data_IF_827031368822
#
_entry.id   IF_827031368822
#
_cell.length_a   1.000
_cell.length_b   1.000
_cell.length_c   1.000
_cell.angle_alpha   90.00
_cell.angle_beta   90.00
_cell.angle_gamma   90.00
#
_symmetry.space_group_name_H-M   'P 1'
#
loop_
_entity.id
_entity.type
_entity.pdbx_description
1 polymer ?
#
# COMPACT_ATOMS: atom_id res chain seq x y z
N UNK A 1 -15.09 20.50 3.62
CA UNK A 1 -15.25 19.02 2.99
C UNK A 1 -15.45 18.10 3.56
N UNK A 2 -16.42 17.18 3.29
CA UNK A 2 -15.87 15.71 3.95
C UNK A 2 -15.25 14.77 2.75
N UNK A 3 -14.00 14.56 3.71
CA UNK A 3 -13.48 13.54 2.76
C UNK A 3 -13.12 12.01 3.04
N UNK A 4 -13.87 11.52 2.22
CA UNK A 4 -14.09 9.79 2.57
C UNK A 4 -12.75 8.77 2.14
N UNK A 5 -11.96 8.34 2.51
CA UNK A 5 -10.94 7.39 2.28
C UNK A 5 -11.27 5.52 2.59
N UNK A 6 -11.19 5.08 1.56
CA UNK A 6 -11.02 3.40 1.62
C UNK A 6 -9.32 3.44 1.84
N UNK A 7 -9.00 2.54 2.69
CA UNK A 7 -7.64 2.76 3.34
C UNK A 7 -6.91 1.25 2.17
N UNK A 8 -5.49 1.17 2.51
CA UNK A 8 -5.07 0.47 1.13
C UNK A 8 -4.97 -0.80 1.62
N UNK A 9 -4.76 -2.06 1.04
CA UNK A 9 -4.82 -3.26 1.30
C UNK A 9 -6.14 -4.38 1.19
N UNK A 10 -6.65 -4.23 0.10
CA UNK A 10 -7.89 -4.91 -0.52
C UNK A 10 -7.48 -5.57 -2.01
N UNK A 11 -8.26 -6.22 -2.20
CA UNK A 11 -8.66 -7.05 -3.30
C UNK A 11 -8.83 -6.37 -4.85
N UNK A 12 -7.88 -6.58 -5.47
CA UNK A 12 -8.49 -5.25 -6.68
C UNK A 12 -10.03 -5.32 -7.67
N UNK A 13 -10.44 -6.87 -7.13
CA UNK A 13 -11.66 -7.29 -7.87
C UNK A 13 -12.56 -7.18 -7.37
N UNK A 14 -13.02 -6.41 -5.93
CA UNK A 14 -13.91 -6.41 -5.10
C UNK A 14 -14.05 -4.66 -4.70
N UNK A 15 -14.98 -4.49 -5.82
CA UNK A 15 -15.02 -3.03 -5.15
C UNK A 15 -15.92 -2.29 -4.07
N UNK A 16 -15.52 -1.78 -3.54
CA UNK A 16 -15.97 -1.39 -2.10
C UNK A 16 -17.21 0.01 -2.37
N UNK A 17 -18.18 -0.43 -2.37
CA UNK A 17 -19.49 0.15 -2.48
C UNK A 17 -19.86 1.23 -1.43
N UNK A 18 -19.31 0.81 0.31
CA UNK A 18 -20.06 1.77 1.22
C UNK A 18 -19.44 3.83 0.97
N UNK A 19 -18.42 4.04 0.37
CA UNK A 19 -18.23 4.99 0.48
C UNK A 19 -19.12 5.51 -0.90
N UNK A 20 -19.67 5.12 -1.98
CA UNK A 20 -20.31 5.60 -2.72
C UNK A 20 -21.97 5.64 -2.11
N UNK A 21 -22.37 4.65 -1.49
CA UNK A 21 -23.45 4.99 -0.59
C UNK A 21 -23.97 5.87 0.85
N UNK A 22 -22.57 5.64 0.92
CA UNK A 22 -22.23 7.02 2.06
C UNK A 22 -22.53 8.67 1.45
N UNK A 23 -21.99 8.49 0.17
CA UNK A 23 -21.88 9.97 -0.45
C UNK A 23 -23.15 10.09 -0.77
N UNK A 24 -24.12 9.12 -1.48
CA UNK A 24 -25.50 9.03 -2.07
C UNK A 24 -26.42 9.85 -0.59
N UNK A 25 -25.65 9.34 0.66
CA UNK A 25 -26.46 9.60 1.64
C UNK A 25 -26.57 10.88 2.19
N UNK A 26 -25.11 11.31 2.24
CA UNK A 26 -25.13 12.87 2.66
C UNK A 26 -25.49 13.84 1.48
N UNK A 27 -25.74 13.82 0.21
CA UNK A 27 -25.91 14.45 -0.85
C UNK A 27 -27.45 14.39 -0.11
N UNK A 28 -28.28 13.17 -0.19
CA UNK A 28 -30.20 13.32 0.64
C UNK A 28 -30.38 14.50 1.50
N UNK A 29 -29.54 14.36 2.23
CA UNK A 29 -29.14 15.17 3.28
C UNK A 29 -28.77 17.04 3.43
N UNK A 30 -28.56 17.18 2.05
CA UNK A 30 -27.93 19.02 1.66
C UNK A 30 -26.64 18.96 1.94
N UNK A 31 -25.24 17.67 2.53
CA UNK A 31 -24.46 18.07 2.27
C UNK A 31 -23.27 16.92 1.09
N UNK A 32 -23.28 18.01 0.16
CA UNK A 32 -22.76 17.67 -1.38
C UNK A 32 -21.07 17.92 -1.45
N UNK A 33 -20.61 18.71 -0.04
CA UNK A 33 -18.96 18.91 -0.27
C UNK A 33 -18.19 17.91 0.06
N UNK A 34 -18.67 16.57 -0.46
CA UNK A 34 -18.15 15.44 -0.47
C UNK A 34 -17.03 14.60 -1.58
N UNK A 35 -15.86 14.48 -1.04
CA UNK A 35 -15.09 13.28 -2.10
C UNK A 35 -14.42 12.41 -1.47
N UNK A 36 -14.08 11.31 -2.47
CA UNK A 36 -14.14 9.98 -2.43
C UNK A 36 -12.64 9.84 -3.02
N UNK A 37 -11.68 8.61 -2.10
CA UNK A 37 -10.69 8.33 -2.84
C UNK A 37 -10.39 6.72 -2.14
N UNK A 38 -9.71 5.98 -3.26
CA UNK A 38 -9.61 4.71 -2.91
C UNK A 38 -8.22 4.35 -3.16
N UNK A 39 -7.55 4.29 -1.80
CA UNK A 39 -6.48 4.22 -1.73
C UNK A 39 -6.18 2.85 -2.06
N UNK A 40 -6.74 1.83 -1.67
CA UNK A 40 -6.23 0.64 -2.22
C UNK A 40 -6.22 0.54 -3.60
N UNK A 41 -6.73 0.74 -4.48
CA UNK A 41 -6.32 0.57 -5.84
C UNK A 41 -5.60 1.57 -6.43
N UNK A 42 -5.27 2.86 -5.80
CA UNK A 42 -3.94 3.71 -6.03
C UNK A 42 -2.47 2.64 -5.56
N UNK A 43 -2.70 2.13 -4.55
CA UNK A 43 -1.50 1.85 -4.37
C UNK A 43 -1.24 0.63 -5.07
N UNK A 44 -1.86 -0.31 -5.45
CA UNK A 44 -1.93 -1.16 -6.38
C UNK A 44 -1.31 -0.89 -7.87
N UNK A 45 -1.79 0.20 -8.06
CA UNK A 45 -1.41 0.93 -9.61
C UNK A 45 -0.29 1.48 -9.24
N UNK A 46 0.42 2.31 -8.57
CA UNK A 46 1.44 2.95 -7.97
C UNK A 46 2.35 1.73 -7.74
N UNK A 47 2.44 0.87 -7.45
CA UNK A 47 3.61 -0.46 -7.07
C UNK A 47 3.51 -1.29 -8.35
N UNK A 48 2.51 -1.59 -9.00
CA UNK A 48 2.35 -2.08 -10.23
C UNK A 48 2.67 -1.34 -11.44
N UNK A 49 3.21 -0.33 -11.14
CA UNK A 49 4.53 0.36 -12.70
C UNK A 49 6.04 0.33 -12.18
N UNK A 50 6.64 0.31 -13.51
CA UNK A 50 7.85 0.17 -12.95
C UNK A 50 8.43 1.14 -12.48
N UNK A 51 8.19 2.33 -13.58
CA UNK A 51 9.14 4.01 -13.36
C UNK A 51 9.00 4.18 -12.04
N UNK A 52 7.61 3.92 -11.41
CA UNK A 52 7.21 4.54 -9.90
C UNK A 52 7.94 3.42 -9.13
N UNK A 53 8.48 2.52 -9.34
CA UNK A 53 8.84 1.34 -7.77
C UNK A 53 10.00 1.47 -8.76
N UNK A 54 11.14 1.96 -9.30
CA UNK A 54 12.40 2.03 -9.67
C UNK A 54 13.52 2.34 -8.21
N UNK A 55 13.08 3.68 -7.59
CA UNK A 55 13.23 3.92 -6.19
C UNK A 55 13.59 2.98 -5.36
N UNK A 56 12.59 2.00 -5.40
CA UNK A 56 12.34 0.93 -4.53
C UNK A 56 13.76 -0.11 -5.10
N UNK A 57 13.72 -0.62 -6.18
CA UNK A 57 15.03 -1.25 -6.91
C UNK A 57 15.70 -0.89 -6.71
N UNK A 58 16.20 0.47 -6.55
CA UNK A 58 17.53 1.33 -6.53
C UNK A 58 18.01 1.07 -4.47
N UNK A 59 17.37 1.32 -4.33
CA UNK A 59 16.96 0.72 -2.83
C UNK A 59 17.14 -0.75 -2.61
N UNK A 60 16.95 -1.72 -2.97
CA UNK A 60 16.98 -3.20 -3.26
C UNK A 60 18.76 -3.21 -3.49
N UNK A 61 19.30 -3.01 -4.69
CA UNK A 61 20.74 -2.48 -5.01
C UNK A 61 21.35 -2.12 -3.94
N UNK A 62 20.81 -1.51 -3.78
CA UNK A 62 21.84 -0.54 -2.40
C UNK A 62 22.17 -1.20 -0.87
N UNK A 63 21.15 -1.53 -0.22
CA UNK A 63 21.10 -2.53 1.31
C UNK A 63 21.15 -3.92 0.79
N UNK A 64 21.33 -4.22 -0.42
CA UNK A 64 21.63 -5.67 -0.40
C UNK A 64 23.57 -5.50 -0.61
N UNK A 65 24.25 -4.64 -1.57
CA UNK A 65 25.69 -4.10 -1.44
C UNK A 65 26.09 -4.03 0.33
N UNK A 66 25.21 -2.92 0.92
CA UNK A 66 25.69 -2.61 2.28
C UNK A 66 25.57 -3.46 2.80
N UNK A 67 24.60 -4.85 3.22
CA UNK A 67 24.54 -5.95 3.73
C UNK A 67 25.69 -6.90 3.54
N UNK A 68 26.01 -7.02 1.93
CA UNK A 68 26.95 -7.94 1.79
C UNK A 68 28.58 -7.68 1.70
N UNK A 69 28.59 -5.85 2.08
CA UNK A 69 29.79 -5.86 3.09
C UNK A 69 29.80 -5.88 4.44
N UNK A 70 28.85 -5.98 4.70
CA UNK A 70 29.20 -6.38 6.42
C UNK A 70 29.89 -7.43 6.74
N UNK A 71 30.90 -7.72 7.93
CA UNK A 71 31.52 -8.85 8.23
C UNK A 71 30.77 -9.89 8.92
N UNK A 72 29.76 -9.57 9.73
CA UNK A 72 28.97 -10.20 10.54
C UNK A 72 27.60 -9.87 10.70
N UNK A 73 26.46 -11.05 10.35
CA UNK A 73 25.15 -10.52 10.12
C UNK A 73 24.27 -11.30 11.29
N UNK A 74 23.04 -10.74 11.94
CA UNK A 74 22.19 -10.61 12.97
C UNK A 74 21.55 -12.09 12.12
N UNK A 75 20.70 -12.82 12.96
CA UNK A 75 19.81 -13.88 12.45
C UNK A 75 18.27 -12.86 11.19
N UNK A 76 18.20 -11.78 11.32
CA UNK A 76 17.40 -10.71 10.79
C UNK A 76 17.58 -10.63 9.85
N UNK A 77 19.27 -9.84 9.79
CA UNK A 77 19.98 -9.53 8.03
C UNK A 77 20.85 -10.48 7.33
N UNK A 78 20.54 -11.82 7.95
CA UNK A 78 20.84 -13.00 7.09
C UNK A 78 19.40 -13.22 6.12
N UNK A 79 18.39 -12.92 6.69
CA UNK A 79 17.06 -13.80 6.30
C UNK A 79 16.39 -12.22 5.20
N UNK A 80 16.52 -10.97 5.36
CA UNK A 80 16.74 -9.62 4.87
C UNK A 80 17.59 -9.71 3.61
N UNK A 81 18.80 -10.32 3.79
CA UNK A 81 19.70 -10.33 2.89
C UNK A 81 19.20 -11.26 1.69
N UNK A 82 18.92 -12.72 2.22
CA UNK A 82 18.22 -13.28 1.38
C UNK A 82 16.99 -13.25 0.41
N UNK A 83 16.09 -12.11 0.80
CA UNK A 83 15.08 -12.13 0.33
C UNK A 83 15.71 -10.81 -1.06
N UNK A 84 16.39 -9.78 -0.35
CA UNK A 84 17.10 -8.48 -1.15
C UNK A 84 17.96 -9.25 -2.47
N UNK A 85 18.22 -10.53 -2.20
CA UNK A 85 18.94 -11.26 -3.05
C UNK A 85 17.88 -11.84 -4.17
N UNK A 86 17.20 -12.57 -3.80
CA UNK A 86 15.55 -13.20 -4.30
C UNK A 86 15.07 -11.95 -5.13
N UNK A 87 14.87 -10.49 -4.72
CA UNK A 87 14.47 -9.84 -5.65
C UNK A 87 15.36 -8.94 -6.69
N UNK A 88 16.69 -9.10 -6.34
CA UNK A 88 17.53 -8.83 -7.21
C UNK A 88 17.77 -9.84 -8.13
N UNK A 89 17.43 -10.53 -8.21
CA UNK A 89 17.22 -11.91 -9.49
C UNK A 89 15.69 -11.59 -10.25
N UNK A 90 15.11 -11.83 -9.31
CA UNK A 90 13.71 -11.92 -9.67
C UNK A 90 13.21 -10.66 -10.73
N UNK A 91 13.05 -9.05 -9.87
CA UNK A 91 12.44 -8.22 -10.53
C UNK A 91 13.39 -7.68 -12.23
N UNK A 92 14.50 -8.15 -12.67
CA UNK A 92 14.40 -8.05 -13.89
C UNK A 92 14.28 -7.95 -14.94
N UNK A 93 13.13 -9.69 -14.87
CA UNK A 93 12.38 -10.07 -15.46
C UNK A 93 11.18 -10.05 -15.72
N UNK A 94 10.68 -9.45 -14.57
CA UNK A 94 9.20 -9.38 -14.23
C UNK A 94 8.90 -7.69 -14.28
N UNK A 95 9.93 -6.95 -14.33
CA UNK A 95 9.43 -5.56 -14.53
C UNK A 95 8.78 -5.47 -16.36
N UNK A 96 9.10 -6.46 -17.10
CA UNK A 96 8.38 -6.29 -18.44
C UNK A 96 7.35 -6.59 -18.40
N UNK A 97 6.83 -7.44 -17.73
CA UNK A 97 5.13 -8.19 -17.46
C UNK A 97 4.60 -7.60 -16.41
N UNK A 98 5.10 -6.58 -15.43
CA UNK A 98 4.21 -6.36 -15.19
C UNK A 98 2.85 -5.34 -15.25
N UNK A 99 3.46 -4.28 -16.38
CA UNK A 99 2.64 -3.63 -16.52
C UNK A 99 1.03 -4.40 -17.52
N UNK A 100 1.33 -5.44 -18.12
CA UNK A 100 1.12 -6.17 -18.90
C UNK A 100 -0.30 -7.18 -17.97
N UNK A 101 0.29 -7.56 -17.25
CA UNK A 101 -0.42 -8.26 -15.88
C UNK A 101 -1.33 -6.86 -15.07
N UNK A 102 -0.91 -5.52 -15.03
CA UNK A 102 -2.14 -5.14 -14.64
C UNK A 102 -2.75 -4.57 -15.56
N UNK A 103 -2.40 -4.36 -16.96
CA UNK A 103 -3.43 -3.76 -17.68
C UNK A 103 -4.38 -5.17 -18.17
N UNK A 104 -4.26 -6.20 -18.40
CA UNK A 104 -5.03 -7.77 -18.35
C UNK A 104 -6.22 -7.54 -17.59
N UNK A 105 -6.19 -6.74 -16.29
CA UNK A 105 -7.18 -6.58 -15.37
C UNK A 105 -7.97 -5.67 -15.65
N UNK A 106 -7.84 -4.77 -16.36
CA UNK A 106 -8.48 -3.42 -17.28
C UNK A 106 -9.62 -3.41 -18.26
N UNK A 107 -9.06 -4.79 -18.88
CA UNK A 107 -9.71 -5.25 -20.46
C UNK A 107 -10.96 -6.35 -20.55
N UNK A 108 -10.56 -7.07 -21.49
CA UNK A 108 -11.54 -8.13 -21.43
C UNK A 108 -10.97 -9.63 -21.32
N UNK A 109 -9.77 -9.23 -21.18
CA UNK A 109 -8.85 -10.44 -20.74
C UNK A 109 -9.23 -11.18 -19.12
N UNK A 110 -9.79 -9.50 -18.41
CA UNK A 110 -9.91 -10.25 -16.90
C UNK A 110 -11.14 -11.50 -17.20
N UNK A 111 -12.02 -11.24 -17.79
CA UNK A 111 -13.24 -12.56 -18.10
C UNK A 111 -12.28 -14.62 -18.18
N UNK A 112 -11.46 -13.68 -19.08
CA UNK A 112 -10.37 -15.18 -18.88
C UNK A 112 -9.66 -15.65 -17.46
N UNK A 113 -10.32 -16.80 -17.34
CA UNK A 113 -9.81 -17.40 -15.51
C UNK A 113 -8.34 -17.66 -15.87
N UNK A 114 -7.87 -18.12 -16.74
CA UNK A 114 -6.25 -18.57 -16.99
C UNK A 114 -5.23 -17.62 -16.98
N UNK A 115 -5.76 -16.50 -17.81
CA UNK A 115 -5.27 -14.92 -17.59
C UNK A 115 -5.14 -13.83 -16.73
N UNK A 116 -6.78 -13.91 -15.85
CA UNK A 116 -6.73 -13.27 -14.76
C UNK A 116 -5.80 -14.46 -13.41
N UNK A 117 -5.59 -15.71 -13.34
CA UNK A 117 -4.55 -16.46 -12.66
C UNK A 117 -3.37 -15.66 -12.97
N UNK A 118 -2.83 -15.74 -14.00
CA UNK A 118 -1.67 -15.31 -14.63
C UNK A 118 -1.14 -13.91 -13.77
N UNK A 119 -2.32 -13.24 -14.31
CA UNK A 119 -1.72 -11.90 -13.92
C UNK A 119 -1.82 -11.68 -12.48
N UNK A 120 -2.72 -12.33 -11.68
CA UNK A 120 -2.84 -11.96 -10.11
C UNK A 120 -1.26 -12.64 -9.41
N UNK A 121 -0.97 -14.18 -10.35
CA UNK A 121 0.25 -14.30 -9.58
C UNK A 121 1.68 -13.55 -10.10
N UNK A 122 1.81 -12.82 -11.42
CA UNK A 122 2.85 -11.73 -11.67
C UNK A 122 2.58 -10.83 -10.80
N UNK A 123 1.41 -10.49 -10.49
CA UNK A 123 1.31 -8.88 -9.86
C UNK A 123 1.59 -9.04 -7.61
N UNK A 124 1.38 -10.62 -7.36
CA UNK A 124 1.82 -11.32 -6.32
C UNK A 124 3.31 -11.29 -6.05
N UNK A 125 3.85 -12.11 -7.09
CA UNK A 125 5.49 -12.18 -6.72
C UNK A 125 6.43 -10.94 -7.22
N UNK A 126 5.68 -9.82 -7.75
CA UNK A 126 6.09 -8.93 -8.09
C UNK A 126 6.10 -7.89 -6.62
N UNK A 127 4.71 -7.83 -5.99
CA UNK A 127 5.19 -7.22 -4.77
C UNK A 127 5.57 -7.66 -3.90
N UNK A 128 5.56 -8.56 -3.65
CA UNK A 128 6.73 -9.39 -2.17
C UNK A 128 7.71 -8.89 -3.05
N UNK A 129 8.60 -9.23 -4.11
CA UNK A 129 10.00 -8.30 -4.19
C UNK A 129 10.23 -7.07 -4.42
N UNK A 130 9.28 -6.37 -4.84
CA UNK A 130 9.92 -5.18 -4.91
C UNK A 130 9.34 -4.29 -3.70
N UNK A 131 8.91 -4.76 -2.68
CA UNK A 131 8.75 -4.50 -1.36
C UNK A 131 9.88 -5.24 -0.46
N UNK A 132 10.87 -5.77 -1.05
CA UNK A 132 11.98 -6.72 0.37
C UNK A 132 12.64 -5.48 0.82
N UNK A 133 13.08 -3.78 0.67
CA UNK A 133 13.38 -3.62 1.88
C UNK A 133 12.94 -3.30 2.82
N UNK A 134 11.44 -3.55 2.79
CA UNK A 134 10.75 -3.44 4.18
C UNK A 134 10.44 -4.63 4.60
N UNK A 135 11.08 -5.74 4.38
CA UNK A 135 11.38 -7.12 5.11
C UNK A 135 11.37 -6.70 6.48
N UNK A 136 10.24 -7.79 7.43
CA UNK A 136 9.75 -8.86 7.25
C UNK A 136 8.15 -8.23 6.49
N UNK A 137 8.13 -7.00 6.52
CA UNK A 137 6.71 -6.93 5.54
C UNK A 137 6.44 -7.44 4.52
N UNK A 138 5.53 -7.91 3.95
CA UNK A 138 4.98 -7.98 2.78
C UNK A 138 3.57 -7.47 2.50
N UNK A 139 3.35 -7.25 0.74
CA UNK A 139 2.11 -6.99 0.17
C UNK A 139 1.63 -8.38 -0.61
N UNK A 140 0.43 -8.27 -0.64
CA UNK A 140 -0.55 -9.71 -1.65
C UNK A 140 -1.71 -8.86 -2.46
N UNK A 141 -2.34 -9.60 -3.51
CA UNK A 141 -3.31 -8.90 -4.29
C UNK A 141 -4.44 -8.98 -3.18
N UNK A 142 -4.26 -9.56 -2.15
CA UNK A 142 -4.95 -10.04 -0.93
C UNK A 142 -5.13 -9.28 0.12
N UNK A 143 -3.93 -8.77 0.60
CA UNK A 143 -3.57 -8.20 1.51
C UNK A 143 -2.35 -7.62 1.70
N UNK A 144 -1.96 -7.29 3.32
CA UNK A 144 -0.59 -6.50 3.77
C UNK A 144 -0.74 -7.83 4.98
N UNK A 145 0.57 -8.33 5.30
CA UNK A 145 1.30 -8.78 6.36
C UNK A 145 2.26 -7.95 6.69
N UNK A 146 2.42 -8.11 8.12
CA UNK A 146 3.37 -6.70 8.80
C UNK A 146 3.11 -7.67 10.71
N UNK A 147 4.51 -7.67 11.05
CA UNK A 147 5.06 -7.93 12.58
C UNK A 147 4.27 -7.23 13.71
N UNK A 148 3.62 -6.23 13.37
CA UNK A 148 2.54 -5.31 14.12
C UNK A 148 1.28 -6.25 14.18
N UNK A 149 0.89 -6.41 15.26
CA UNK A 149 -0.33 -7.09 15.42
C UNK A 149 -1.56 -5.58 15.34
N UNK A 150 -2.57 -6.37 14.59
CA UNK A 150 -3.80 -5.32 14.12
C UNK A 150 -4.68 -4.88 15.82
N UNK A 151 -4.40 -6.42 16.44
CA UNK A 151 -5.35 -6.09 17.47
C UNK A 151 -4.81 -5.83 19.06
N UNK A 152 -3.27 -4.96 18.39
CA UNK A 152 -2.62 -4.73 19.91
C UNK A 152 -2.51 -3.34 19.69
N UNK A 153 -3.19 -2.11 19.75
CA UNK A 153 -2.89 -0.44 19.81
C UNK A 153 -1.97 -0.53 20.01
N UNK A 154 -0.66 -1.01 21.52
CA UNK A 154 0.61 -0.37 21.62
C UNK A 154 1.84 -0.97 20.08
N UNK A 155 1.59 -2.13 19.21
CA UNK A 155 2.00 -2.40 18.40
C UNK A 155 1.47 -1.38 17.23
N UNK A 156 0.52 -1.15 16.83
CA UNK A 156 0.03 0.00 16.05
C UNK A 156 0.88 0.97 15.99
N UNK A 157 0.82 1.89 17.65
CA UNK A 157 2.04 2.99 17.61
C UNK A 157 3.03 2.46 17.27
N UNK A 158 3.91 1.21 17.76
CA UNK A 158 4.80 0.95 17.49
C UNK A 158 5.34 0.84 15.90
N UNK A 159 4.49 0.65 15.19
CA UNK A 159 4.28 0.40 13.26
C UNK A 159 4.46 2.08 12.70
N UNK A 160 4.00 3.65 13.83
CA UNK A 160 4.27 4.80 13.11
C UNK A 160 5.79 4.65 13.55
N UNK A 161 6.33 4.41 14.37
CA UNK A 161 7.83 4.70 14.39
C UNK A 161 8.86 4.19 13.51
N UNK A 162 8.03 2.95 13.14
CA UNK A 162 9.00 2.21 12.22
C UNK A 162 8.93 2.63 10.54
N UNK A 163 9.33 3.32 10.30
CA UNK A 163 8.71 3.26 7.99
C UNK A 163 10.03 2.13 7.67
N UNK A 164 10.68 1.84 8.00
CA UNK A 164 11.78 0.64 7.61
C UNK A 164 10.91 -0.64 7.00
N UNK A 165 9.59 -0.79 7.91
CA UNK A 165 8.64 -1.70 7.87
C UNK A 165 7.83 -1.66 7.40
N UNK A 166 7.01 -0.91 8.01
CA UNK A 166 5.71 0.80 7.60
C UNK A 166 6.03 0.56 6.24
N UNK A 167 5.57 0.28 5.12
CA UNK A 167 5.47 0.79 3.38
C UNK A 167 4.65 1.45 3.65
N UNK A 168 4.04 1.35 3.77
CA UNK A 168 2.62 2.34 4.39
C UNK A 168 2.75 3.67 4.41
N UNK A 169 3.67 4.10 5.55
CA UNK A 169 4.09 5.22 5.74
C UNK A 169 4.98 6.60 5.46
N UNK A 170 5.99 5.25 4.49
CA UNK A 170 7.04 6.31 3.24
C UNK A 170 6.12 6.28 2.37
N UNK A 171 5.56 5.59 1.09
CA UNK A 171 4.33 5.99 0.33
C UNK A 171 3.15 6.73 0.44
N UNK A 172 2.20 6.69 1.89
CA UNK A 172 1.53 7.68 1.84
C UNK A 172 1.95 9.01 2.17
N UNK A 173 3.24 8.70 2.79
CA UNK A 173 4.29 10.59 3.09
C UNK A 173 4.48 11.11 1.52
N UNK A 174 5.12 10.20 0.90
CA UNK A 174 5.34 10.73 -0.54
C UNK A 174 4.19 11.57 -0.98
N UNK A 175 3.46 9.91 -1.62
CA UNK A 175 2.37 10.16 -2.91
C UNK A 175 1.29 10.72 -2.19
N UNK A 176 0.84 10.03 -1.24
CA UNK A 176 -0.91 10.60 -1.02
C UNK A 176 -1.14 12.20 -0.32
N UNK A 177 -0.11 12.11 1.04
CA UNK A 177 -0.46 13.37 2.28
C UNK A 177 -0.41 14.70 1.38
N UNK A 178 1.06 14.81 0.64
CA UNK A 178 0.82 16.15 -0.08
C UNK A 178 -0.69 16.39 -1.19
N UNK A 179 -1.21 15.25 -1.95
CA UNK A 179 -2.79 15.48 -2.28
C UNK A 179 -3.82 15.77 -1.62
N UNK A 180 -4.03 15.25 -0.18
CA UNK A 180 -5.02 15.17 0.93
C UNK A 180 -4.87 16.50 0.71
N UNK A 181 -3.80 17.13 1.96
CA UNK A 181 -3.59 18.15 2.32
C UNK A 181 -3.91 19.62 1.48
N UNK A 182 -3.88 19.45 0.45
CA UNK A 182 -4.40 20.37 -0.76
C UNK A 182 -5.86 20.82 -0.62
N UNK A 183 -6.65 19.72 -0.19
CA UNK A 183 -7.85 20.23 0.35
C UNK A 183 -8.05 20.33 1.69
N UNK A 184 -9.64 21.48 1.26
CA UNK A 184 -9.94 22.11 2.84
C UNK A 184 -10.96 21.30 3.48
N UNK A 185 -10.34 20.12 4.37
CA UNK A 185 -10.87 18.96 4.64
C UNK A 185 -11.21 19.31 6.26
N UNK A 186 -12.95 19.60 6.24
CA UNK A 186 -13.26 19.48 8.01
C UNK A 186 -13.22 18.23 8.74
N UNK A 187 -13.56 17.05 8.09
CA UNK A 187 -13.67 15.82 8.27
C UNK A 187 -13.07 14.46 7.47
N UNK A 188 -12.29 13.62 7.62
CA UNK A 188 -11.48 13.01 6.83
C UNK A 188 -12.39 11.44 7.67
N UNK A 189 -13.17 10.93 6.64
CA UNK A 189 -13.86 9.89 7.48
C UNK A 189 -12.61 8.15 6.70
N UNK A 190 -12.14 7.13 7.16
CA UNK A 190 -11.25 6.27 7.21
C UNK A 190 -11.83 5.41 7.63
N UNK A 191 -12.55 4.66 6.14
CA UNK A 191 -13.89 3.24 5.53
C UNK A 191 -12.81 2.12 6.04
N UNK A 192 -12.46 1.80 7.30
CA UNK A 192 -12.14 0.29 7.57
C UNK A 192 -12.86 -0.58 7.07
N UNK A 193 -12.78 -1.66 6.79
CA UNK A 193 -13.83 -2.69 6.38
C UNK A 193 -13.54 -3.91 6.84
N UNK A 194 -12.03 -4.63 6.70
CA UNK A 194 -11.17 -5.35 7.17
C UNK A 194 -10.04 -5.34 8.22
N UNK A 195 -9.50 -6.44 8.66
CA UNK A 195 -8.40 -6.30 9.34
C UNK A 195 -7.00 -5.72 9.13
N UNK A 196 -6.89 -5.93 7.90
CA UNK A 196 -5.84 -6.05 7.06
C UNK A 196 -5.22 -4.51 6.75
N UNK A 197 -6.89 -3.76 6.96
CA UNK A 197 -6.82 -2.24 6.34
C UNK A 197 -6.38 -1.55 7.63
N UNK A 198 -6.18 -1.92 9.43
CA UNK A 198 -5.88 -1.07 10.33
C UNK A 198 -4.80 -0.66 10.15
N UNK A 199 -3.52 -1.16 10.03
CA UNK A 199 -2.44 -0.83 10.15
C UNK A 199 -2.31 0.88 9.18
N UNK A 200 -2.38 -0.28 7.60
CA UNK A 200 -2.77 1.10 6.91
C UNK A 200 -3.93 2.60 7.08
N UNK A 201 -4.84 1.64 7.59
CA UNK A 201 -5.94 3.24 7.83
C UNK A 201 -5.63 4.20 8.99
N UNK A 202 -4.59 3.61 10.11
CA UNK A 202 -4.52 4.26 10.83
C UNK A 202 -3.17 4.88 10.88
N UNK A 203 -2.49 4.34 9.69
CA UNK A 203 -0.97 5.08 9.53
C UNK A 203 -1.17 6.22 8.59
N UNK A 204 -2.72 6.15 7.76
CA UNK A 204 -2.69 7.23 6.91
C UNK A 204 -3.38 8.54 8.11
N UNK A 205 -4.10 7.71 9.20
CA UNK A 205 -4.61 8.99 9.93
C UNK A 205 -3.76 9.77 11.28
N UNK A 206 -2.73 8.72 11.53
CA UNK A 206 -1.34 9.29 12.37
C UNK A 206 -0.84 10.61 11.36
N UNK A 207 -0.47 10.34 10.30
CA UNK A 207 -0.13 11.15 9.22
C UNK A 207 -0.94 12.15 8.77
N UNK A 208 -1.90 12.38 8.53
CA UNK A 208 -2.81 13.47 8.16
C UNK A 208 -2.81 14.19 9.53
N UNK A 209 -3.21 13.50 11.06
CA UNK A 209 -3.33 14.14 12.08
C UNK A 209 -1.91 14.59 12.46
N UNK A 210 -0.90 14.36 12.05
CA UNK A 210 0.49 15.25 12.53
C UNK A 210 0.52 16.30 11.65
N UNK A 211 0.17 16.32 10.13
CA UNK A 211 0.37 17.30 9.34
C UNK A 211 -0.36 18.40 9.84
N UNK A 212 -1.82 18.03 10.02
CA UNK A 212 -2.86 18.80 9.91
C UNK A 212 -4.25 18.65 11.22
N UNK A 213 -3.16 19.13 12.41
CA UNK A 213 -4.10 18.59 13.91
C UNK A 213 -5.67 18.83 13.97
N UNK A 214 -5.90 20.08 13.13
CA UNK A 214 -7.51 20.52 13.16
C UNK A 214 -8.51 19.82 12.33
N UNK A 215 -8.17 18.75 11.05
CA UNK A 215 -8.98 17.98 10.94
C UNK A 215 -9.47 16.99 11.93
N UNK A 216 -10.63 16.80 11.54
CA UNK A 216 -11.67 15.97 12.69
C UNK A 216 -11.56 14.00 11.91
N UNK A 217 -11.37 13.64 12.61
CA UNK A 217 -10.99 11.76 11.70
C UNK A 217 -11.85 11.00 12.48
N UNK A 218 -12.62 10.04 11.68
CA UNK A 218 -13.80 9.44 12.18
C UNK A 218 -13.69 8.04 11.04
#
# INVERSE_FOLDING_TARGET
>A
MVYLVFPSSWHPSQPYLSLPSLKGYLHMHGIHDVKQRDLAIELLDHLCTWENTKPLYERIIRELNELGEKPRHSQFERDKYAKLREAEEVIPALKYEIEGAKASLRCEDFYNLDRYMESLKIIDVWLDNILAPYYPSQLTVIGSQMRYSPYSTKEIFESFDNPSENFFYDIYKEHYLPSILKEDIDILGVSITSVEQIVPGLTLAHLVKQAAPHIHIT
#
